data_IF_117202006873
#
_entry.id   IF_117202006873
#
_cell.length_a   1.000
_cell.length_b   1.000
_cell.length_c   1.000
_cell.angle_alpha   90.00
_cell.angle_beta   90.00
_cell.angle_gamma   90.00
#
_symmetry.space_group_name_H-M   'P 1'
#
loop_
_entity.id
_entity.type
_entity.pdbx_description
1 polymer ?
#
# COMPACT_ATOMS: atom_id res chain seq x y z
N UNK A 1 -22.78 -15.32 -2.56
CA UNK A 1 -21.49 -15.55 -1.17
C UNK A 1 -20.99 -14.09 -1.07
N UNK A 2 -20.94 -13.66 -0.07
CA UNK A 2 -20.08 -12.62 0.14
C UNK A 2 -18.57 -13.26 -0.23
N UNK A 3 -17.85 -12.59 -0.52
CA UNK A 3 -16.83 -13.10 -1.40
C UNK A 3 -15.71 -13.08 -0.56
N UNK A 4 -15.14 -14.27 -0.04
CA UNK A 4 -13.92 -14.70 1.46
C UNK A 4 -12.79 -13.14 0.65
N UNK A 5 -12.00 -12.27 0.98
CA UNK A 5 -11.53 -11.01 0.33
C UNK A 5 -10.34 -12.33 0.08
N UNK A 6 -9.54 -12.07 -1.05
CA UNK A 6 -8.78 -13.32 -1.27
C UNK A 6 -7.13 -12.37 -0.42
N UNK A 7 -6.64 -12.87 0.28
CA UNK A 7 -5.82 -12.39 1.31
C UNK A 7 -4.36 -12.23 0.62
N UNK A 8 -4.33 -11.11 0.12
CA UNK A 8 -3.13 -11.23 -1.09
C UNK A 8 -1.79 -11.07 -0.20
N UNK A 9 -1.36 -11.66 1.00
CA UNK A 9 -0.22 -11.94 2.01
C UNK A 9 -0.35 -13.07 1.45
N UNK A 10 -0.96 -14.38 1.39
CA UNK A 10 -1.17 -15.99 1.63
C UNK A 10 -1.30 -16.38 0.50
N UNK A 11 -2.16 -15.50 -0.56
CA UNK A 11 -2.80 -15.75 -1.62
C UNK A 11 -2.54 -15.07 -2.66
N UNK A 12 -1.65 -14.55 -3.07
CA UNK A 12 -1.52 -13.49 -4.21
C UNK A 12 -2.24 -14.19 -5.58
N UNK A 13 -2.74 -13.06 -6.55
CA UNK A 13 -3.24 -14.22 -7.49
C UNK A 13 -1.90 -13.65 -8.88
N UNK A 14 -0.97 -12.74 -8.65
CA UNK A 14 0.36 -12.58 -9.15
C UNK A 14 1.66 -12.31 -8.13
N UNK A 15 2.85 -12.36 -9.32
CA UNK A 15 4.27 -11.83 -8.16
C UNK A 15 4.91 -11.42 -9.24
N UNK A 16 5.86 -10.16 -8.62
CA UNK A 16 5.79 -9.55 -7.74
C UNK A 16 4.59 -8.67 -7.19
N UNK A 17 4.37 -8.35 -5.54
CA UNK A 17 3.30 -7.59 -5.83
C UNK A 17 3.59 -6.45 -5.22
N UNK A 18 3.18 -4.93 -5.93
CA UNK A 18 4.01 -4.10 -5.73
C UNK A 18 3.02 -2.94 -4.95
N UNK A 19 3.82 -2.32 -3.88
CA UNK A 19 3.38 -1.89 -2.23
C UNK A 19 4.00 -0.38 -2.49
N UNK A 20 3.48 0.56 -3.09
CA UNK A 20 4.55 1.93 -3.40
C UNK A 20 4.06 2.72 -1.32
N UNK A 21 5.64 3.07 -0.74
CA UNK A 21 5.61 3.59 0.18
C UNK A 21 4.55 5.02 0.30
N UNK A 22 3.81 5.55 1.26
CA UNK A 22 3.35 6.68 1.59
C UNK A 22 4.28 7.28 2.06
N UNK A 23 5.33 7.57 2.06
CA UNK A 23 6.25 8.15 2.88
C UNK A 23 6.44 9.29 1.46
N UNK A 24 6.60 8.60 0.39
CA UNK A 24 6.22 9.27 -1.02
C UNK A 24 5.76 9.90 -1.40
N UNK A 25 4.45 10.49 -0.74
CA UNK A 25 3.45 10.65 -1.46
C UNK A 25 3.53 12.59 -0.58
N UNK A 26 2.48 13.33 -1.14
CA UNK A 26 2.69 14.71 -0.43
C UNK A 26 1.35 14.46 0.23
N UNK A 27 2.06 14.70 1.41
CA UNK A 27 0.71 14.77 3.07
C UNK A 27 -0.37 15.40 2.66
N UNK A 28 -0.02 16.89 1.95
CA UNK A 28 -1.21 17.67 2.19
C UNK A 28 -2.40 16.88 0.84
N UNK A 29 -1.98 16.44 0.38
CA UNK A 29 -2.95 15.68 -0.56
C UNK A 29 -2.61 13.56 -0.58
N UNK A 30 -2.76 13.63 0.24
CA UNK A 30 -2.43 11.88 0.48
C UNK A 30 -3.43 10.76 -0.07
N UNK A 31 -4.56 11.48 0.05
CA UNK A 31 -5.75 10.84 -0.40
C UNK A 31 -5.86 10.51 -2.09
N UNK A 32 -5.35 11.80 -2.66
CA UNK A 32 -5.75 11.58 -3.62
C UNK A 32 -4.35 10.52 -4.92
N UNK A 33 -2.56 11.03 -3.86
CA UNK A 33 -1.77 10.40 -4.62
C UNK A 33 -1.64 8.86 -4.32
N UNK A 34 -2.78 8.35 -3.27
CA UNK A 34 -2.84 6.64 -2.79
C UNK A 34 -3.75 6.63 -3.92
N UNK A 35 -4.88 7.50 -4.45
CA UNK A 35 -5.49 6.48 -4.85
C UNK A 35 -5.11 6.47 -6.72
N UNK A 36 -4.54 7.82 -6.82
CA UNK A 36 -3.74 7.41 -8.06
C UNK A 36 -2.96 6.49 -8.44
N UNK A 37 -2.01 5.70 -7.10
CA UNK A 37 -1.23 4.35 -7.39
C UNK A 37 -1.80 3.27 -7.35
N UNK A 38 -3.00 3.39 -6.60
CA UNK A 38 -3.91 2.20 -7.00
C UNK A 38 -4.41 2.06 -8.19
N UNK A 39 -5.15 2.90 -8.45
CA UNK A 39 -5.59 3.26 -10.03
C UNK A 39 -4.68 2.96 -11.03
N UNK A 40 -3.23 2.99 -11.09
CA UNK A 40 -2.26 2.93 -11.67
C UNK A 40 -1.66 1.22 -11.49
N UNK A 41 -2.63 0.03 -10.84
CA UNK A 41 -2.49 -0.94 -10.83
C UNK A 41 -1.00 -1.41 -9.23
N UNK A 42 -1.45 -0.74 -8.48
CA UNK A 42 -0.39 -1.13 -7.45
C UNK A 42 -1.67 -1.67 -6.08
N UNK A 43 -1.14 -3.18 -5.70
CA UNK A 43 -1.57 -4.41 -5.70
C UNK A 43 -1.90 -3.66 -3.53
N UNK A 44 -0.99 -2.91 -2.97
CA UNK A 44 -0.77 -2.56 -1.48
C UNK A 44 -0.49 -0.85 -1.45
N UNK A 45 -0.56 -0.71 -0.43
CA UNK A 45 0.06 0.97 0.20
C UNK A 45 1.14 0.14 1.28
N UNK A 46 2.20 0.57 0.88
CA UNK A 46 3.39 0.49 2.21
C UNK A 46 3.15 1.60 3.01
N UNK A 47 3.32 1.27 4.41
CA UNK A 47 3.30 1.98 5.41
C UNK A 47 4.28 1.85 6.56
N UNK A 48 5.82 2.42 6.78
CA UNK A 48 6.83 3.00 7.56
C UNK A 48 6.40 3.11 8.60
N UNK A 49 6.31 2.60 9.85
CA UNK A 49 6.41 3.15 11.00
C UNK A 49 7.30 3.53 11.48
N UNK A 50 7.59 4.81 12.25
CA UNK A 50 9.25 5.10 12.66
C UNK A 50 7.88 5.78 13.81
N UNK A 51 9.07 5.06 15.16
CA UNK A 51 8.86 5.66 16.74
C UNK A 51 9.83 6.41 16.84
N UNK A 52 11.31 6.93 16.38
CA UNK A 52 12.13 7.84 16.67
C UNK A 52 13.08 6.85 17.51
N UNK A 53 13.01 5.72 17.79
CA UNK A 53 14.24 4.95 18.82
C UNK A 53 14.73 3.70 17.83
N UNK A 54 13.99 3.25 17.24
CA UNK A 54 14.63 2.36 16.10
C UNK A 54 15.36 2.37 14.43
N UNK A 55 14.63 4.07 14.55
CA UNK A 55 14.97 5.01 13.52
C UNK A 55 14.67 5.96 13.90
N UNK A 56 15.71 7.13 13.57
CA UNK A 56 15.84 8.36 13.86
C UNK A 56 14.35 9.31 13.06
#
# INVERSE_FOLDING_TARGET
MPGMTRNLLSHPARLPLIAPSILSADFARMGADCAQVLEAGADLLHVDVMDGHFVP
#
